data_IF_557624001669
#
_entry.id   IF_557624001669
#
_cell.length_a   1.000
_cell.length_b   1.000
_cell.length_c   1.000
_cell.angle_alpha   90.00
_cell.angle_beta   90.00
_cell.angle_gamma   90.00
#
_symmetry.space_group_name_H-M   'P 1'
#
loop_
_entity.id
_entity.type
_entity.pdbx_description
1 polymer ?
#
# COMPACT_ATOMS: atom_id res chain seq x y z
N UNK A 1 -15.40 9.63 16.38
CA UNK A 1 -14.64 9.81 17.37
C UNK A 1 -14.18 11.53 16.78
N UNK A 2 -14.47 12.42 17.20
CA UNK A 2 -14.50 14.01 16.08
C UNK A 2 -13.32 14.45 15.65
N UNK A 3 -12.85 13.33 14.17
CA UNK A 3 -12.41 14.26 12.92
C UNK A 3 -13.04 15.32 12.33
N UNK A 4 -12.52 16.79 13.16
CA UNK A 4 -13.32 17.90 12.55
C UNK A 4 -14.20 18.19 12.89
N UNK A 5 -14.91 19.31 14.02
CA UNK A 5 -16.27 19.96 14.17
C UNK A 5 -16.32 20.70 12.72
N UNK A 6 -17.73 20.63 12.65
CA UNK A 6 -18.57 21.02 11.31
C UNK A 6 -18.07 22.94 11.56
N UNK A 7 -17.39 23.59 11.06
CA UNK A 7 -16.47 24.83 11.24
C UNK A 7 -15.17 24.75 10.95
N UNK A 8 -14.43 23.59 11.33
CA UNK A 8 -12.56 23.38 11.06
C UNK A 8 -12.19 24.00 9.88
N UNK A 9 -11.38 24.89 9.44
CA UNK A 9 -11.03 24.82 8.45
C UNK A 9 -9.20 24.67 8.17
N UNK A 10 -8.71 23.78 7.44
CA UNK A 10 -7.47 23.59 7.40
C UNK A 10 -6.74 24.48 6.12
N UNK A 11 -5.89 24.88 6.56
CA UNK A 11 -4.59 26.10 6.24
C UNK A 11 -3.39 25.32 5.42
N UNK A 12 -3.21 24.93 4.02
CA UNK A 12 -1.99 24.43 3.46
C UNK A 12 -1.39 25.34 3.70
N UNK A 13 -0.07 25.55 4.37
CA UNK A 13 1.47 26.60 4.55
C UNK A 13 2.11 25.89 3.08
N UNK A 14 1.85 26.84 2.51
CA UNK A 14 3.11 26.68 1.27
C UNK A 14 4.08 27.21 1.72
N UNK A 15 5.45 26.17 1.26
CA UNK A 15 6.57 26.74 2.27
C UNK A 15 7.75 27.19 0.69
N UNK A 16 8.08 27.87 0.56
CA UNK A 16 8.97 28.53 -0.54
C UNK A 16 10.25 29.29 0.39
N UNK A 17 11.59 29.45 -0.67
CA UNK A 17 12.69 29.72 -0.04
C UNK A 17 12.64 31.64 0.57
N UNK A 18 11.53 32.09 0.57
CA UNK A 18 11.33 33.44 1.66
C UNK A 18 10.55 33.12 3.11
N UNK A 19 9.90 31.79 3.20
CA UNK A 19 9.32 31.44 4.35
C UNK A 19 9.92 30.78 5.03
N UNK A 20 11.13 30.16 4.54
CA UNK A 20 11.42 28.53 4.83
C UNK A 20 11.76 28.67 6.45
N UNK A 21 12.45 29.62 6.94
CA UNK A 21 13.00 29.77 8.52
C UNK A 21 11.75 29.85 9.22
N UNK A 22 10.40 30.98 9.28
CA UNK A 22 9.69 30.67 9.79
C UNK A 22 8.71 29.96 9.91
N UNK A 23 8.39 28.94 8.82
CA UNK A 23 7.95 27.94 8.94
C UNK A 23 8.29 26.84 9.73
N UNK A 24 10.00 26.72 9.72
CA UNK A 24 10.42 25.50 10.05
C UNK A 24 10.68 25.94 11.92
N UNK A 25 10.43 27.11 12.15
CA UNK A 25 10.13 27.64 13.84
C UNK A 25 8.68 27.07 14.52
N UNK A 26 7.94 27.15 13.47
CA UNK A 26 6.83 26.89 13.87
C UNK A 26 6.70 25.55 14.05
N UNK A 27 7.11 24.15 12.84
CA UNK A 27 7.39 23.30 13.13
C UNK A 27 8.46 22.41 14.33
N UNK A 28 9.29 23.25 14.99
CA UNK A 28 10.51 23.41 15.88
C UNK A 28 9.16 23.19 17.54
N UNK A 29 7.81 24.14 17.09
CA UNK A 29 7.40 24.81 18.45
C UNK A 29 6.37 23.49 18.35
N UNK A 30 5.99 22.90 17.32
CA UNK A 30 4.56 21.88 17.24
C UNK A 30 5.14 20.34 17.61
N UNK A 31 6.49 20.23 17.38
CA UNK A 31 6.89 18.63 16.83
C UNK A 31 6.83 17.86 18.07
N UNK A 32 6.84 18.63 19.75
CA UNK A 32 6.54 17.68 20.67
C UNK A 32 5.52 17.24 21.33
N UNK A 33 4.29 18.65 20.98
CA UNK A 33 3.22 18.00 21.26
C UNK A 33 2.09 17.57 20.20
N UNK A 34 2.85 17.45 19.14
CA UNK A 34 1.99 17.22 17.70
C UNK A 34 3.23 15.81 17.12
N UNK A 35 3.67 14.59 17.68
CA UNK A 35 4.81 13.93 17.58
C UNK A 35 4.42 12.85 16.60
N UNK A 36 2.88 13.13 15.59
CA UNK A 36 2.53 12.29 14.79
C UNK A 36 2.99 12.68 13.13
N UNK A 37 3.56 12.59 12.64
CA UNK A 37 4.34 12.69 11.14
C UNK A 37 4.34 12.36 10.04
N UNK A 38 2.80 12.70 9.38
CA UNK A 38 2.37 11.61 8.45
C UNK A 38 3.14 12.64 7.01
N UNK A 39 3.71 11.79 6.07
CA UNK A 39 4.24 12.56 5.06
C UNK A 39 4.21 11.94 3.88
N UNK A 40 4.22 12.39 2.85
CA UNK A 40 4.10 12.14 1.18
C UNK A 40 5.42 13.11 0.54
N UNK A 41 5.57 12.80 -0.92
CA UNK A 41 6.40 13.36 -2.13
C UNK A 41 6.15 13.67 -2.99
N UNK A 42 6.11 14.28 -4.27
CA UNK A 42 5.88 14.40 -5.26
C UNK A 42 7.46 14.71 -5.82
N UNK A 43 7.93 13.27 -6.70
CA UNK A 43 9.37 13.09 -7.30
C UNK A 43 9.07 13.11 -8.89
N UNK A 44 9.94 13.08 -9.92
CA UNK A 44 9.44 12.60 -11.20
C UNK A 44 9.24 11.30 -11.49
N UNK A 45 8.67 10.78 -11.04
CA UNK A 45 8.84 9.47 -11.52
C UNK A 45 9.81 8.40 -11.26
N UNK A 46 9.62 7.10 -11.89
CA UNK A 46 11.02 6.09 -12.38
C UNK A 46 11.01 6.14 -13.60
N UNK A 47 12.40 5.96 -13.93
CA UNK A 47 12.94 6.37 -15.81
C UNK A 47 14.26 4.69 -15.41
N UNK A 48 14.77 4.76 -14.40
CA UNK A 48 16.01 3.77 -14.59
C UNK A 48 15.15 2.48 -14.12
N UNK A 49 15.44 1.42 -15.02
CA UNK A 49 15.34 0.30 -14.19
C UNK A 49 17.18 -0.59 -14.43
N UNK A 50 17.27 -1.66 -13.17
CA UNK A 50 18.35 -2.62 -13.37
C UNK A 50 18.50 -3.10 -14.70
N UNK A 51 19.54 -3.57 -16.00
CA UNK A 51 19.23 -4.29 -16.86
C UNK A 51 20.36 -5.75 -16.34
N UNK A 52 21.13 -5.51 -15.21
CA UNK A 52 21.85 -6.77 -14.54
C UNK A 52 20.99 -8.19 -14.66
N UNK A 53 21.67 -9.54 -14.64
CA UNK A 53 20.87 -10.80 -14.02
C UNK A 53 20.89 -10.32 -12.56
N UNK A 54 20.09 -9.76 -11.99
CA UNK A 54 19.76 -9.68 -9.93
C UNK A 54 19.27 -10.79 -9.39
N UNK A 55 19.97 -11.19 -8.57
CA UNK A 55 19.96 -12.69 -8.08
C UNK A 55 18.64 -12.55 -6.96
N UNK A 56 18.68 -11.36 -6.43
CA UNK A 56 17.28 -11.37 -5.50
C UNK A 56 16.47 -10.01 -5.86
N UNK A 57 15.14 -10.24 -5.70
CA UNK A 57 14.03 -9.15 -6.05
C UNK A 57 14.55 -8.20 -4.93
N UNK A 58 14.71 -8.01 -3.76
CA UNK A 58 14.98 -7.48 -2.65
C UNK A 58 16.62 -6.37 -2.88
N UNK A 59 17.66 -7.12 -4.06
CA UNK A 59 18.71 -6.10 -4.81
C UNK A 59 17.89 -5.29 -5.69
N UNK A 60 16.91 -6.20 -6.61
CA UNK A 60 16.78 -5.70 -7.59
C UNK A 60 16.08 -4.33 -7.53
N UNK A 61 14.65 -3.63 -6.64
CA UNK A 61 14.25 -3.36 -6.16
C UNK A 61 14.73 -1.86 -5.43
N UNK A 62 15.71 -2.52 -4.87
CA UNK A 62 16.60 -1.58 -4.17
C UNK A 62 17.14 -0.84 -5.15
N UNK A 63 18.39 -1.25 -6.03
CA UNK A 63 19.04 -0.74 -6.89
C UNK A 63 18.00 -0.02 -7.70
N UNK A 64 16.83 -0.25 -7.88
CA UNK A 64 15.72 0.17 -8.84
C UNK A 64 15.38 1.99 -8.33
N UNK A 65 15.62 1.83 -6.78
CA UNK A 65 15.17 2.66 -5.98
C UNK A 65 16.44 3.51 -6.00
N UNK A 66 17.66 3.19 -5.53
CA UNK A 66 18.99 3.57 -5.31
C UNK A 66 18.89 4.70 -6.45
N UNK A 67 19.11 3.85 -7.78
CA UNK A 67 19.37 4.93 -9.28
C UNK A 67 18.44 5.95 -8.93
N UNK A 68 17.19 6.05 -9.00
CA UNK A 68 16.29 6.75 -9.54
C UNK A 68 16.17 7.86 -8.55
N UNK A 69 16.38 7.22 -6.88
CA UNK A 69 16.59 8.63 -5.95
C UNK A 69 17.55 9.26 -6.08
N UNK A 70 18.97 8.44 -6.72
CA UNK A 70 20.36 9.54 -6.55
C UNK A 70 20.17 10.44 -7.94
N UNK A 71 19.64 9.79 -8.87
CA UNK A 71 19.72 10.65 -10.16
C UNK A 71 18.30 12.07 -10.55
N UNK A 72 17.71 11.71 -9.60
CA UNK A 72 16.59 12.82 -9.69
C UNK A 72 16.20 13.36 -8.35
N UNK A 73 15.44 14.94 -8.52
CA UNK A 73 15.11 15.33 -7.42
C UNK A 73 13.77 15.68 -7.34
N UNK A 74 13.65 15.70 -5.75
CA UNK A 74 12.29 15.59 -5.09
C UNK A 74 11.61 17.28 -5.75
N UNK A 75 10.69 17.23 -6.05
CA UNK A 75 9.90 18.20 -6.52
C UNK A 75 8.63 18.97 -5.44
N UNK A 76 8.56 18.16 -4.27
CA UNK A 76 7.65 18.18 -3.21
C UNK A 76 7.65 17.83 -1.99
N UNK A 77 7.31 18.33 -0.75
CA UNK A 77 7.10 17.10 0.34
C UNK A 77 6.15 17.93 1.40
N UNK A 78 5.23 16.77 1.73
CA UNK A 78 3.83 17.19 2.51
C UNK A 78 4.16 16.51 3.97
N UNK A 79 4.11 17.66 5.19
CA UNK A 79 4.01 17.09 6.36
C UNK A 79 2.85 17.39 6.88
N UNK A 80 2.47 16.94 7.31
CA UNK A 80 1.30 16.91 8.67
C UNK A 80 1.32 15.99 10.08
N UNK A 81 1.38 17.17 11.05
CA UNK A 81 1.68 16.89 11.90
C UNK A 81 0.52 16.17 13.46
N UNK A 82 0.37 15.89 13.70
CA UNK A 82 -0.98 15.42 14.76
C UNK A 82 -0.30 14.99 15.98
N UNK A 83 -1.42 14.82 17.30
CA UNK A 83 -1.10 14.25 18.42
C UNK A 83 -2.18 12.78 18.29
N UNK A 84 -1.99 12.00 19.54
CA UNK A 84 -2.67 10.77 19.51
C UNK A 84 -3.60 10.33 19.36
N UNK A 85 -4.50 11.89 19.50
CA UNK A 85 -6.22 12.01 19.19
C UNK A 85 -6.07 12.13 17.84
N UNK A 86 -5.17 12.67 16.94
CA UNK A 86 -5.47 13.09 15.53
C UNK A 86 -5.41 14.66 15.15
N UNK A 87 -5.76 15.26 16.35
CA UNK A 87 -5.79 16.57 16.21
C UNK A 87 -4.23 17.09 15.69
N UNK A 88 -4.34 17.96 14.74
CA UNK A 88 -3.29 18.85 13.77
C UNK A 88 -3.07 20.26 15.27
N UNK A 89 -2.30 20.65 14.69
CA UNK A 89 -1.81 22.18 15.55
C UNK A 89 -2.07 23.51 14.67
N UNK A 90 -2.97 24.30 15.21
CA UNK A 90 -3.00 25.17 14.76
C UNK A 90 -2.30 26.50 14.55
N UNK A 91 -0.87 26.63 15.07
CA UNK A 91 0.43 27.40 15.19
C UNK A 91 0.19 29.08 15.01
N UNK A 92 -1.20 29.35 16.08
CA UNK A 92 -1.36 30.21 17.27
C UNK A 92 -2.45 30.97 15.74
N UNK A 93 -3.54 30.25 14.88
CA UNK A 93 -4.53 30.65 14.15
C UNK A 93 -5.45 29.79 14.36
N UNK A 94 -6.50 30.72 13.96
CA UNK A 94 -7.98 29.59 14.05
C UNK A 94 -8.48 28.77 13.26
N UNK A 95 -6.93 27.97 12.28
CA UNK A 95 -6.93 27.12 11.76
C UNK A 95 -6.21 26.10 11.96
N UNK A 96 -6.01 25.28 11.19
CA UNK A 96 -5.37 23.91 11.40
C UNK A 96 -4.69 24.18 10.05
N UNK A 97 -3.23 23.85 10.42
CA UNK A 97 -2.10 23.72 9.86
C UNK A 97 -1.72 22.94 9.39
N UNK A 98 -0.69 22.16 8.17
CA UNK A 98 -0.14 21.02 7.33
C UNK A 98 1.12 21.98 6.77
N UNK A 99 1.88 21.58 6.34
CA UNK A 99 3.13 22.16 5.42
C UNK A 99 3.20 21.44 4.20
N UNK A 100 3.43 22.26 3.25
CA UNK A 100 3.44 21.79 1.88
C UNK A 100 5.08 22.69 1.35
N UNK A 101 5.77 21.81 1.28
CA UNK A 101 7.01 21.85 0.63
C UNK A 101 7.62 22.13 -0.54
N UNK A 102 8.23 23.50 -1.41
CA UNK A 102 8.17 23.44 -2.70
C UNK A 102 9.76 23.85 -2.79
N UNK A 103 9.96 22.75 -3.60
CA UNK A 103 11.62 22.35 -4.37
C UNK A 103 12.11 23.02 -5.02
N UNK A 104 13.37 23.90 -4.92
CA UNK A 104 13.77 24.28 -6.55
C UNK A 104 15.11 23.58 -7.24
N UNK A 105 15.29 22.52 -6.77
CA UNK A 105 16.66 21.62 -7.44
C UNK A 105 16.08 20.89 -8.58
N UNK A 106 14.58 21.08 -8.56
CA UNK A 106 14.38 20.33 -9.84
C UNK A 106 14.29 21.46 -10.94
N UNK A 107 15.29 21.19 -12.35
CA UNK A 107 15.16 22.20 -13.24
C UNK A 107 14.06 20.87 -14.37
N UNK A 108 13.17 22.11 -14.71
CA UNK A 108 12.22 21.13 -15.95
C UNK A 108 12.63 20.89 -17.26
N UNK A 109 13.91 21.37 -18.01
CA UNK A 109 14.26 21.32 -18.85
C UNK A 109 15.48 20.63 -18.87
N UNK A 110 16.55 20.44 -18.18
CA UNK A 110 16.98 19.94 -17.70
C UNK A 110 17.30 18.74 -16.50
N UNK A 111 16.21 18.53 -15.89
CA UNK A 111 16.40 17.51 -14.75
C UNK A 111 16.11 16.29 -15.70
N UNK A 112 16.39 14.89 -14.99
CA UNK A 112 16.30 13.53 -15.71
C UNK A 112 14.85 13.64 -15.00
N UNK A 113 13.71 13.21 -15.59
CA UNK A 113 12.24 12.80 -15.29
C UNK A 113 11.38 11.88 -16.25
N UNK A 114 10.59 11.26 -15.91
CA UNK A 114 9.42 10.53 -16.26
C UNK A 114 8.46 11.84 -16.91
N UNK A 115 8.23 11.87 -18.33
CA UNK A 115 7.17 12.76 -19.22
C UNK A 115 5.73 12.72 -18.18
N UNK A 116 5.53 11.01 -18.22
CA UNK A 116 4.01 11.04 -17.48
C UNK A 116 4.05 11.65 -16.19
N UNK A 117 4.55 11.39 -15.47
CA UNK A 117 4.77 11.81 -13.93
C UNK A 117 4.70 13.50 -14.12
N UNK A 118 5.55 13.93 -15.14
CA UNK A 118 5.53 15.58 -15.02
C UNK A 118 4.27 15.77 -15.67
N UNK A 119 3.66 15.16 -16.55
CA UNK A 119 2.27 15.77 -16.70
C UNK A 119 1.34 15.52 -16.22
N UNK A 120 1.11 14.81 -15.03
CA UNK A 120 -0.02 14.30 -14.19
C UNK A 120 0.15 15.72 -13.22
N UNK A 121 2.01 15.73 -12.52
CA UNK A 121 1.76 17.05 -11.26
C UNK A 121 1.33 17.99 -11.76
N UNK A 122 1.87 18.60 -13.51
CA UNK A 122 1.26 19.51 -13.84
C UNK A 122 0.04 19.81 -13.60
N UNK A 123 -0.71 19.00 -14.44
CA UNK A 123 -2.39 18.87 -14.41
C UNK A 123 -2.91 19.02 -12.94
N UNK A 124 -1.96 18.37 -11.94
CA UNK A 124 -2.40 18.63 -10.46
C UNK A 124 -1.97 19.82 -10.08
N UNK A 125 -1.30 20.66 -10.26
CA UNK A 125 -1.41 22.16 -10.35
C UNK A 125 0.08 22.74 -9.67
N UNK A 126 1.22 21.38 -9.85
CA UNK A 126 2.24 22.02 -9.84
C UNK A 126 3.18 22.79 -11.18
N UNK A 127 3.63 24.27 -10.54
CA UNK A 127 3.95 25.19 -11.21
C UNK A 127 5.72 25.00 -11.09
N UNK A 128 6.27 23.96 -11.58
CA UNK A 128 7.54 23.66 -12.15
C UNK A 128 8.49 25.40 -12.50
N UNK A 129 7.48 26.27 -12.93
CA UNK A 129 8.23 27.32 -12.99
C UNK A 129 8.70 28.11 -11.69
N UNK A 130 7.88 28.44 -10.90
CA UNK A 130 7.59 28.97 -9.57
C UNK A 130 9.13 27.92 -8.67
N UNK A 131 8.42 26.78 -8.58
CA UNK A 131 8.98 25.74 -8.14
C UNK A 131 10.56 25.99 -8.46
N UNK A 132 11.41 26.17 -9.39
CA UNK A 132 13.16 26.53 -10.27
C UNK A 132 13.23 27.75 -9.41
N UNK A 133 12.17 28.84 -9.30
CA UNK A 133 12.83 30.26 -9.21
C UNK A 133 12.64 30.71 -7.86
N UNK A 134 11.85 29.99 -7.26
CA UNK A 134 11.16 30.60 -5.92
C UNK A 134 11.27 29.53 -4.90
N UNK A 135 11.24 28.22 -5.12
CA UNK A 135 11.55 26.93 -3.85
C UNK A 135 12.28 26.60 -3.68
N UNK A 136 12.13 26.60 -1.70
CA UNK A 136 13.46 25.84 -1.12
C UNK A 136 14.54 25.21 -2.03
N UNK A 137 15.49 25.95 -1.33
CA UNK A 137 17.03 24.70 -1.37
C UNK A 137 17.14 23.10 -0.98
N UNK A 138 17.02 22.23 -1.33
CA UNK A 138 16.84 21.04 -0.43
C UNK A 138 18.03 20.69 0.62
N UNK A 139 19.10 21.28 0.65
CA UNK A 139 20.26 21.38 1.38
C UNK A 139 19.90 22.44 2.67
N UNK A 140 19.25 23.37 2.15
CA UNK A 140 18.89 24.64 3.34
C UNK A 140 17.42 23.66 4.21
N UNK A 141 16.76 23.43 3.36
CA UNK A 141 15.92 22.53 4.17
C UNK A 141 16.26 21.08 4.94
N UNK A 142 17.26 20.61 4.72
CA UNK A 142 18.50 19.63 5.32
C UNK A 142 18.96 19.93 7.01
N UNK A 143 19.63 20.96 6.69
CA UNK A 143 19.78 21.96 7.57
C UNK A 143 19.19 22.20 9.34
N UNK A 144 17.90 22.48 8.67
CA UNK A 144 16.69 23.05 9.75
C UNK A 144 16.45 22.09 10.56
N UNK A 145 15.87 21.22 8.69
CA UNK A 145 15.44 19.79 9.93
C UNK A 145 16.17 18.42 10.24
N UNK A 146 17.58 18.34 10.35
CA UNK A 146 18.44 17.99 11.05
C UNK A 146 18.58 18.54 12.50
N UNK A 147 18.25 19.65 13.05
CA UNK A 147 18.00 20.80 14.10
C UNK A 147 16.73 20.96 14.60
N UNK A 148 15.63 20.37 13.83
CA UNK A 148 14.43 20.69 14.42
C UNK A 148 13.86 19.73 15.22
N UNK A 149 14.20 18.25 15.71
CA UNK A 149 13.95 17.67 16.49
C UNK A 149 12.87 16.59 15.45
N UNK A 150 12.54 17.06 14.43
CA UNK A 150 11.46 16.00 13.32
C UNK A 150 12.24 14.41 13.30
N UNK A 151 13.52 14.57 12.97
CA UNK A 151 14.31 13.49 12.93
C UNK A 151 15.56 13.17 13.77
N UNK A 152 15.80 11.87 13.31
CA UNK A 152 16.91 11.50 14.75
C UNK A 152 16.30 11.50 16.37
N UNK A 153 14.63 11.44 16.21
CA UNK A 153 14.13 11.61 17.49
C UNK A 153 13.05 10.07 17.77
N UNK A 154 13.69 9.49 18.82
CA UNK A 154 12.60 8.29 19.10
C UNK A 154 11.50 8.58 19.42
N UNK A 155 10.90 9.97 19.96
CA UNK A 155 9.42 10.51 20.46
C UNK A 155 8.57 10.52 18.69
N UNK A 156 9.08 11.20 18.09
CA UNK A 156 8.37 11.15 16.81
C UNK A 156 8.14 9.68 15.71
N UNK A 157 7.10 9.85 15.60
CA UNK A 157 6.00 8.79 14.96
C UNK A 157 6.16 8.92 13.53
N UNK A 158 6.35 8.82 12.60
CA UNK A 158 6.63 8.74 11.04
C UNK A 158 5.26 8.21 10.41
N UNK A 159 4.53 8.78 10.02
CA UNK A 159 3.60 7.47 8.81
C UNK A 159 3.54 7.70 7.41
N UNK A 160 3.56 6.85 6.80
CA UNK A 160 3.84 7.08 5.12
C UNK A 160 2.64 5.88 4.44
N UNK A 161 2.43 6.10 3.22
CA UNK A 161 1.51 5.14 2.38
C UNK A 161 2.64 4.87 1.28
N UNK A 162 2.73 3.17 1.33
CA UNK A 162 4.05 2.78 0.05
C UNK A 162 5.10 4.01 -0.04
N UNK A 163 5.81 5.06 1.25
CA UNK A 163 6.22 5.64 1.44
C UNK A 163 7.86 5.35 1.59
N UNK A 164 8.49 4.20 0.63
CA UNK A 164 9.66 3.31 0.52
C UNK A 164 10.56 4.75 0.03
N UNK A 165 9.67 5.44 -1.45
CA UNK A 165 10.43 5.95 -2.01
C UNK A 165 10.44 7.54 -1.14
N UNK A 166 9.24 8.20 -0.28
CA UNK A 166 9.72 8.98 -0.21
C UNK A 166 10.08 9.31 1.17
N UNK A 167 10.48 8.27 1.97
CA UNK A 167 12.07 8.00 2.94
C UNK A 167 13.10 8.01 2.63
N UNK A 168 13.07 7.07 1.21
CA UNK A 168 14.46 7.62 0.77
C UNK A 168 15.03 8.48 -0.29
N UNK A 169 13.84 9.73 -0.30
CA UNK A 169 14.26 11.00 -0.89
C UNK A 169 14.56 11.82 -0.08
N UNK A 170 13.60 12.07 1.61
CA UNK A 170 14.19 12.52 2.33
C UNK A 170 15.14 12.23 2.94
N UNK A 171 15.97 10.82 3.23
CA UNK A 171 17.09 10.27 3.89
C UNK A 171 18.46 10.99 2.74
N UNK A 172 18.34 11.04 1.59
CA UNK A 172 19.21 11.91 0.61
C UNK A 172 19.48 13.16 0.81
N UNK A 173 18.25 13.78 0.89
CA UNK A 173 18.18 14.98 1.19
C UNK A 173 19.00 15.33 2.70
N UNK A 174 18.90 14.40 3.32
CA UNK A 174 19.18 14.63 5.07
C UNK A 174 20.63 14.32 4.78
N UNK A 175 21.21 12.95 4.39
CA UNK A 175 22.46 12.81 4.14
C UNK A 175 23.52 13.68 3.27
N UNK A 176 23.12 14.66 2.03
CA UNK A 176 23.57 15.41 1.13
C UNK A 176 24.62 14.50 0.51
N UNK A 177 24.11 12.98 0.60
CA UNK A 177 25.16 12.24 -0.16
C UNK A 177 24.00 11.22 -1.28
N UNK A 178 24.95 10.29 -1.99
CA UNK A 178 23.84 8.98 -2.39
C UNK A 178 23.66 8.25 -1.59
N UNK A 179 22.31 7.08 -1.63
CA UNK A 179 22.42 6.42 -1.19
C UNK A 179 23.06 5.12 -0.84
N UNK A 180 23.51 4.61 0.05
CA UNK A 180 24.30 3.26 0.02
C UNK A 180 23.86 2.05 -0.91
N UNK A 181 25.22 1.45 -1.43
CA UNK A 181 25.38 0.56 -2.27
C UNK A 181 24.18 -0.34 -1.91
N UNK A 182 24.21 -0.90 -0.68
CA UNK A 182 23.93 -2.27 -0.39
C UNK A 182 22.41 -1.80 0.50
N UNK A 183 21.18 -3.06 0.58
CA UNK A 183 20.02 -2.76 1.25
C UNK A 183 20.07 -2.57 2.52
N UNK A 184 21.00 -3.18 3.23
CA UNK A 184 21.41 -3.42 4.62
C UNK A 184 21.73 -1.51 5.25
N UNK A 185 22.75 -1.36 4.61
CA UNK A 185 23.16 0.29 4.82
C UNK A 185 22.46 1.59 4.54
N UNK A 186 21.09 1.21 3.28
CA UNK A 186 19.81 1.78 4.15
C UNK A 186 19.18 1.76 4.55
N UNK A 187 18.46 0.17 5.26
CA UNK A 187 17.60 -0.04 6.45
C UNK A 187 18.64 0.44 7.58
N UNK A 188 19.54 0.67 7.53
CA UNK A 188 20.48 0.69 9.32
C UNK A 188 20.35 2.75 9.04
N UNK A 189 20.47 3.47 8.15
CA UNK A 189 20.39 4.69 7.76
C UNK A 189 18.91 5.00 8.12
N UNK A 190 18.04 4.24 7.57
CA UNK A 190 16.51 5.00 7.56
C UNK A 190 16.02 4.81 9.41
N UNK A 191 16.51 3.33 10.02
CA UNK A 191 16.87 3.28 11.10
C UNK A 191 16.88 3.89 12.32
N UNK A 192 17.98 4.79 11.43
CA UNK A 192 18.70 5.62 12.32
C UNK A 192 17.72 7.38 12.26
N UNK A 193 17.88 7.87 11.23
CA UNK A 193 17.32 9.04 10.87
C UNK A 193 15.77 8.85 11.08
N UNK A 194 14.93 7.59 11.25
CA UNK A 194 13.37 7.74 11.21
C UNK A 194 13.33 6.47 12.33
N UNK A 195 13.36 6.77 13.76
CA UNK A 195 13.81 5.43 14.41
C UNK A 195 12.23 4.88 14.58
N UNK A 196 11.19 5.10 14.54
CA UNK A 196 9.87 4.96 14.41
C UNK A 196 8.51 5.49 13.67
N UNK A 197 8.92 4.85 12.45
CA UNK A 197 8.04 4.66 11.40
C UNK A 197 7.33 3.69 11.35
N UNK A 198 6.09 3.66 10.45
CA UNK A 198 4.99 2.86 10.17
C UNK A 198 4.28 3.15 8.56
N UNK A 199 4.18 2.25 7.68
CA UNK A 199 3.57 2.42 6.63
C UNK A 199 2.25 1.61 6.21
N UNK A 200 1.44 2.43 6.26
CA UNK A 200 -0.32 2.33 6.30
C UNK A 200 -0.53 1.35 4.76
N UNK A 201 -0.01 1.25 3.88
CA UNK A 201 0.07 0.12 2.96
C UNK A 201 0.78 -1.13 3.03
N UNK A 202 1.65 -1.38 4.06
CA UNK A 202 1.46 -2.39 4.86
C UNK A 202 0.70 -2.74 6.00
N UNK A 203 0.28 -2.08 6.91
CA UNK A 203 -1.22 -2.21 7.87
C UNK A 203 -2.52 -2.71 7.03
N UNK A 204 -2.14 -2.56 5.72
CA UNK A 204 -3.58 -2.92 5.12
C UNK A 204 -3.45 -4.40 5.01
N UNK A 205 -2.41 -5.08 5.20
CA UNK A 205 -1.95 -6.66 4.94
C UNK A 205 -2.67 -7.39 6.27
N UNK A 206 -2.94 -6.60 7.26
CA UNK A 206 -3.49 -7.21 8.64
C UNK A 206 -4.82 -6.54 8.82
N UNK A 207 -5.73 -5.82 7.67
CA UNK A 207 -7.03 -4.99 7.70
C UNK A 207 -7.72 -6.23 6.79
N UNK A 208 -8.90 -6.77 7.26
CA UNK A 208 -9.80 -7.23 6.51
C UNK A 208 -10.54 -6.18 5.45
N UNK A 209 -10.10 -6.43 4.17
CA UNK A 209 -11.51 -5.90 3.31
C UNK A 209 -10.67 -4.41 2.75
N UNK A 210 -9.50 -4.11 3.17
CA UNK A 210 -8.69 -3.22 2.60
C UNK A 210 -7.91 -3.34 1.62
N UNK A 211 -7.72 -2.74 0.40
CA UNK A 211 -7.06 -3.01 -0.52
C UNK A 211 -7.07 -1.81 -1.35
N UNK A 212 -6.17 -1.49 -2.48
CA UNK A 212 -6.03 -0.52 -3.34
C UNK A 212 -4.94 0.64 -2.87
N UNK A 213 -4.44 1.88 -3.64
CA UNK A 213 -3.97 3.28 -3.50
C UNK A 213 -4.65 4.03 -2.80
N UNK A 214 -4.06 5.22 -1.87
CA UNK A 214 -4.56 5.74 -1.29
C UNK A 214 -5.92 6.66 -1.13
N UNK A 215 -6.00 6.99 -2.18
CA UNK A 215 -7.98 7.74 -3.00
C UNK A 215 -8.61 6.29 -2.69
N UNK A 216 -8.48 4.74 -2.96
CA UNK A 216 -9.51 4.12 -2.53
C UNK A 216 -9.68 3.55 -1.19
N UNK A 217 -8.32 3.82 -0.55
CA UNK A 217 -8.51 3.61 1.13
C UNK A 217 -9.26 4.84 1.67
N UNK A 218 -9.21 5.85 1.05
CA UNK A 218 -10.29 7.27 2.35
C UNK A 218 -11.62 6.99 1.24
N UNK A 219 -12.13 6.44 0.20
CA UNK A 219 -13.67 5.90 -0.06
C UNK A 219 -14.00 5.10 0.60
N UNK A 220 -13.05 3.70 1.19
CA UNK A 220 -13.54 2.77 1.92
C UNK A 220 -13.63 3.15 3.25
N UNK A 221 -12.92 4.41 3.81
CA UNK A 221 -12.66 4.03 4.95
C UNK A 221 -14.15 5.90 5.28
N UNK A 222 -14.40 6.36 4.08
CA UNK A 222 -15.69 7.43 4.49
C UNK A 222 -14.35 9.33 5.00
N UNK A 223 -13.47 8.50 4.16
CA UNK A 223 -12.66 10.44 4.20
C UNK A 223 -12.77 10.80 3.28
N UNK A 224 -12.91 12.17 3.96
CA UNK A 224 -13.00 13.54 2.83
C UNK A 224 -11.55 13.69 2.45
N UNK A 225 -11.07 14.05 0.79
CA UNK A 225 -10.00 14.45 1.30
C UNK A 225 -9.97 16.21 1.21
N UNK A 226 -8.81 16.67 1.72
CA UNK A 226 -8.62 18.58 1.33
C UNK A 226 -7.86 18.63 1.08
N UNK A 227 -7.75 19.47 -0.05
CA UNK A 227 -6.64 20.03 -0.93
C UNK A 227 -6.79 19.49 -1.92
N UNK A 228 -5.78 19.61 -3.22
CA UNK A 228 -5.65 18.81 -4.47
C UNK A 228 -4.72 17.36 -4.45
N UNK A 229 -5.50 16.36 -5.14
CA UNK A 229 -4.93 15.30 -5.35
C UNK A 229 -3.47 15.03 -5.82
N UNK A 230 -2.73 14.86 -5.42
CA UNK A 230 -0.98 14.39 -6.30
C UNK A 230 -0.75 15.74 -6.00
N UNK A 231 -0.74 16.67 -4.62
CA UNK A 231 0.22 17.20 -3.88
C UNK A 231 0.39 16.84 -2.52
N UNK A 232 1.86 17.00 -2.42
CA UNK A 232 2.18 16.08 -1.37
C UNK A 232 1.88 16.44 0.13
N UNK A 233 1.01 18.20 -0.04
CA UNK A 233 0.43 18.27 1.18
C UNK A 233 -1.23 17.86 1.83
N UNK A 234 -1.79 17.63 0.69
CA UNK A 234 -2.99 16.85 0.76
C UNK A 234 -3.01 15.92 0.96
N UNK A 235 -1.96 15.05 0.24
CA UNK A 235 -1.64 13.43 0.58
C UNK A 235 -1.01 13.18 1.56
N UNK A 236 -0.21 13.86 2.17
CA UNK A 236 0.02 13.62 3.50
C UNK A 236 -0.91 13.78 5.23
N UNK A 237 -2.01 14.93 4.37
CA UNK A 237 -3.16 14.75 5.83
C UNK A 237 -3.85 13.90 5.41
N UNK A 238 -4.00 13.28 3.59
CA UNK A 238 -4.88 12.19 3.71
C UNK A 238 -4.46 10.92 4.47
N UNK A 239 -3.36 10.67 4.48
CA UNK A 239 -2.57 9.53 5.08
C UNK A 239 -2.68 9.75 6.01
N UNK A 240 -2.50 11.07 6.96
CA UNK A 240 -2.82 11.11 7.97
C UNK A 240 -4.58 11.07 8.96
N UNK A 241 -5.14 11.00 8.27
CA UNK A 241 -6.63 11.07 8.57
C UNK A 241 -6.68 9.70 8.42
N UNK A 242 -6.58 8.71 7.66
CA UNK A 242 -6.40 6.78 7.18
C UNK A 242 -5.64 6.41 8.56
N UNK A 243 -4.39 7.09 9.11
CA UNK A 243 -3.77 6.23 9.89
C UNK A 243 -4.28 6.23 11.23
N UNK A 244 -5.07 7.20 11.46
CA UNK A 244 -5.92 7.88 12.89
C UNK A 244 -7.29 6.91 12.73
N UNK A 245 -7.76 6.65 11.83
CA UNK A 245 -8.94 5.40 11.53
C UNK A 245 -8.43 4.07 11.92
N UNK A 246 -7.49 3.87 10.87
CA UNK A 246 -6.66 2.32 11.16
C UNK A 246 -6.39 2.09 12.34
N UNK A 247 -5.80 3.21 13.08
CA UNK A 247 -4.90 2.52 14.25
C UNK A 247 -6.32 2.56 15.58
N UNK A 248 -7.11 3.06 15.75
CA UNK A 248 -8.42 2.99 16.34
C UNK A 248 -9.13 1.76 15.95
N UNK A 249 -9.71 1.39 14.30
CA UNK A 249 -10.57 0.83 14.24
C UNK A 249 -10.05 -1.04 14.29
N UNK A 250 -8.92 -0.92 13.79
CA UNK A 250 -8.47 -2.35 13.39
C UNK A 250 -7.18 -2.37 14.63
N UNK A 251 -6.39 -1.58 14.84
CA UNK A 251 -5.02 -2.20 16.26
C UNK A 251 -5.12 -1.48 17.53
N UNK A 252 -6.65 -1.27 17.52
CA UNK A 252 -6.91 -1.07 18.95
C UNK A 252 -6.20 0.42 19.52
N UNK A 253 -5.81 1.38 19.44
CA UNK A 253 -4.84 2.45 19.37
C UNK A 253 -3.95 2.06 19.32
N UNK A 254 -3.08 1.09 19.32
CA UNK A 254 -1.49 0.62 19.13
C UNK A 254 -1.04 -0.31 17.99
N UNK A 255 -0.16 0.65 16.96
CA UNK A 255 0.44 0.47 15.82
C UNK A 255 2.34 -0.12 16.73
N UNK A 256 2.14 -0.58 17.90
CA UNK A 256 3.32 -0.73 18.11
C UNK A 256 4.34 -1.77 17.24
N UNK A 257 3.48 -3.53 17.20
CA UNK A 257 4.04 -4.41 16.68
C UNK A 257 4.26 -4.19 15.31
N UNK A 258 3.58 -2.81 14.78
CA UNK A 258 4.14 -2.94 13.20
C UNK A 258 5.51 -1.85 13.24
N UNK A 259 5.80 -1.17 13.89
CA UNK A 259 7.07 -0.11 13.42
C UNK A 259 8.02 -0.36 13.21
N UNK A 260 8.70 -0.32 12.07
CA UNK A 260 10.25 -0.07 11.90
C UNK A 260 10.25 -1.38 10.68
N UNK A 261 8.77 -1.18 10.15
CA UNK A 261 8.68 -3.01 8.86
C UNK A 261 8.18 -1.69 7.21
N UNK A 262 9.33 -2.14 6.66
CA UNK A 262 9.17 -2.21 5.36
C UNK A 262 8.89 -3.51 5.08
N UNK A 263 7.38 -2.78 4.00
CA UNK A 263 6.90 -4.70 3.59
C UNK A 263 8.22 -5.22 2.64
N UNK A 264 9.27 -4.00 1.73
CA UNK A 264 9.87 -4.45 0.94
C UNK A 264 11.59 -5.50 1.62
N UNK A 265 11.62 -4.70 2.96
CA UNK A 265 13.06 -5.78 3.49
C UNK A 265 13.02 -6.98 4.29
N UNK A 266 11.69 -7.39 4.37
CA UNK A 266 12.01 -8.83 4.92
C UNK A 266 11.46 -10.00 3.75
N UNK A 267 12.21 -10.88 4.18
CA UNK A 267 12.18 -12.12 3.18
C UNK A 267 10.93 -12.34 2.60
N UNK A 268 10.55 -11.93 1.05
CA UNK A 268 9.56 -13.65 0.80
C UNK A 268 10.01 -14.35 0.94
N UNK A 269 9.61 -15.15 1.58
CA UNK A 269 9.59 -16.73 1.85
C UNK A 269 8.45 -17.04 0.79
N UNK A 270 8.95 -17.89 -0.66
CA UNK A 270 8.18 -17.57 -2.00
C UNK A 270 6.86 -18.44 -2.04
N UNK A 271 5.56 -17.35 -2.18
CA UNK A 271 4.63 -18.24 -2.50
C UNK A 271 4.00 -16.80 -3.84
N UNK A 272 4.14 -16.37 -5.15
CA UNK A 272 2.89 -15.67 -6.21
C UNK A 272 3.78 -14.16 -5.65
N UNK A 273 4.18 -13.97 -6.97
CA UNK A 273 4.66 -12.74 -7.73
C UNK A 273 3.69 -12.17 -7.76
N UNK A 274 3.63 -10.62 -7.57
CA UNK A 274 2.67 -9.55 -7.77
C UNK A 274 3.36 -8.43 -7.81
N UNK A 275 3.15 -7.80 -9.51
CA UNK A 275 3.91 -6.68 -9.60
C UNK A 275 3.16 -5.11 -8.73
N UNK A 276 4.72 -4.22 -9.51
CA UNK A 276 4.77 -2.91 -9.10
C UNK A 276 3.70 -2.22 -9.92
N UNK A 277 2.70 -1.11 -9.09
CA UNK A 277 1.74 -0.61 -9.65
C UNK A 277 2.30 0.47 -10.72
N UNK A 278 1.39 0.46 -11.74
CA UNK A 278 1.86 1.36 -13.26
C UNK A 278 1.48 2.46 -12.84
N UNK A 279 2.43 3.56 -13.13
CA UNK A 279 2.06 4.73 -14.04
C UNK A 279 1.36 4.33 -15.33
N UNK A 280 -0.07 5.18 -15.50
CA UNK A 280 -0.42 5.15 -16.67
C UNK A 280 0.34 6.24 -18.08
N UNK A 281 0.55 5.25 -19.15
CA UNK A 281 0.52 6.36 -20.57
C UNK A 281 -0.46 5.55 -21.54
N UNK A 282 -0.35 5.71 -22.77
CA UNK A 282 -1.82 5.98 -23.46
C UNK A 282 -1.98 4.26 -24.21
N UNK A 283 -3.18 3.96 -24.34
CA UNK A 283 -3.62 3.17 -24.99
C UNK A 283 -2.96 3.22 -26.49
N UNK A 284 -2.39 2.07 -26.61
CA UNK A 284 -2.00 1.27 -27.37
C UNK A 284 -2.44 -0.24 -27.78
N UNK A 285 -3.66 -1.02 -28.37
CA UNK A 285 -3.67 -2.27 -28.35
C UNK A 285 -2.88 -3.78 -27.68
N UNK A 286 -3.90 -4.48 -27.22
CA UNK A 286 -3.48 -5.52 -26.33
C UNK A 286 -2.39 -6.23 -26.66
N UNK A 287 -1.40 -6.22 -26.03
CA UNK A 287 -0.41 -7.30 -26.02
C UNK A 287 -0.47 -8.47 -25.50
N UNK A 288 -0.30 -9.34 -25.83
CA UNK A 288 -0.62 -10.80 -25.38
C UNK A 288 -0.07 -11.67 -24.01
N UNK A 289 -0.07 -12.30 -24.05
CA UNK A 289 -0.43 -12.86 -22.42
C UNK A 289 0.76 -13.95 -22.44
N UNK A 290 1.45 -14.17 -20.80
CA UNK A 290 2.23 -15.49 -20.87
C UNK A 290 0.75 -16.70 -20.75
N UNK A 291 1.00 -17.36 -21.78
CA UNK A 291 0.06 -18.79 -21.44
C UNK A 291 0.23 -19.36 -20.68
N UNK A 292 1.34 -19.74 -19.52
CA UNK A 292 1.43 -20.48 -18.98
C UNK A 292 1.18 -20.79 -17.32
N UNK A 293 -0.04 -19.83 -16.94
CA UNK A 293 -0.67 -19.51 -15.22
C UNK A 293 -1.23 -21.10 -15.38
N UNK A 294 -0.90 -22.48 -14.46
CA UNK A 294 -1.40 -23.37 -13.84
C UNK A 294 -2.79 -23.13 -13.02
N UNK A 295 -3.44 -24.39 -13.42
CA UNK A 295 -4.83 -24.36 -13.12
C UNK A 295 -4.81 -24.10 -11.44
N UNK A 296 -4.35 -24.74 -10.71
CA UNK A 296 -4.36 -25.20 -9.42
C UNK A 296 -4.39 -24.03 -8.50
N UNK A 297 -3.05 -22.91 -9.35
CA UNK A 297 -2.67 -21.31 -8.96
C UNK A 297 -3.82 -20.67 -9.60
N UNK A 298 -4.58 -20.82 -10.21
CA UNK A 298 -5.45 -20.06 -10.95
C UNK A 298 -7.37 -20.43 -9.79
N UNK A 299 -6.94 -21.49 -9.38
CA UNK A 299 -8.32 -21.98 -8.63
C UNK A 299 -7.75 -20.84 -7.54
N UNK A 300 -6.14 -21.72 -6.52
CA UNK A 300 -6.31 -20.82 -5.55
C UNK A 300 -6.65 -19.15 -5.17
N UNK A 301 -6.13 -18.55 -6.68
CA UNK A 301 -6.62 -17.39 -6.54
C UNK A 301 -8.17 -16.65 -6.51
N UNK A 302 -8.46 -17.52 -7.25
CA UNK A 302 -10.22 -17.34 -7.71
C UNK A 302 -10.79 -17.24 -6.27
N UNK A 303 -10.66 -18.75 -5.29
CA UNK A 303 -11.35 -19.04 -4.28
C UNK A 303 -10.63 -17.96 -2.99
N UNK A 304 -9.14 -17.26 -2.84
CA UNK A 304 -8.93 -16.22 -1.88
C UNK A 304 -9.69 -15.00 -2.13
N UNK A 305 -10.05 -14.68 -3.61
CA UNK A 305 -10.53 -13.30 -3.72
C UNK A 305 -12.33 -13.66 -3.26
N UNK A 306 -13.19 -14.43 -4.02
CA UNK A 306 -14.26 -15.14 -3.90
C UNK A 306 -14.20 -14.91 -2.04
N UNK A 307 -13.50 -15.35 -1.66
CA UNK A 307 -13.80 -15.78 0.05
C UNK A 307 -13.44 -13.85 0.53
N UNK A 308 -12.49 -13.22 0.11
CA UNK A 308 -12.65 -11.57 0.44
C UNK A 308 -13.58 -11.06 0.57
N UNK A 309 -14.78 -10.94 -0.65
CA UNK A 309 -15.83 -10.66 -1.63
C UNK A 309 -17.13 -11.71 -0.49
N UNK A 310 -16.72 -12.06 0.58
CA UNK A 310 -17.54 -13.42 1.38
C UNK A 310 -18.77 -14.49 0.30
N UNK A 311 -18.37 -14.54 -0.61
CA UNK A 311 -19.03 -15.46 -1.35
C UNK A 311 -18.30 -17.07 -1.56
N UNK A 312 -18.20 -17.28 -0.44
CA UNK A 312 -17.42 -18.98 -0.17
C UNK A 312 -18.12 -19.40 0.94
N UNK A 313 -18.73 -20.76 1.10
CA UNK A 313 -19.32 -21.09 1.64
C UNK A 313 -18.71 -22.71 1.73
N UNK A 314 -18.40 -23.06 3.19
CA UNK A 314 -17.41 -24.35 3.67
C UNK A 314 -18.79 -25.02 4.66
N UNK A 315 -18.09 -26.65 3.96
CA UNK A 315 -18.61 -27.58 4.67
C UNK A 315 -19.69 -28.16 3.95
N UNK A 316 -20.23 -29.65 4.72
CA UNK A 316 -20.88 -30.45 3.12
C UNK A 316 -22.54 -29.93 3.14
N UNK A 317 -23.21 -29.60 4.51
CA UNK A 317 -24.63 -29.62 4.96
C UNK A 317 -24.80 -27.93 4.11
N UNK A 318 -24.24 -27.07 4.29
CA UNK A 318 -24.38 -25.68 4.05
C UNK A 318 -23.84 -25.34 2.24
N UNK A 319 -23.26 -26.24 1.54
CA UNK A 319 -22.46 -26.48 0.35
C UNK A 319 -23.64 -27.28 -0.25
N UNK A 320 -24.23 -28.51 0.03
CA UNK A 320 -25.41 -29.09 -0.40
C UNK A 320 -26.20 -28.29 -0.85
N UNK A 321 -27.10 -27.38 0.61
CA UNK A 321 -28.04 -26.76 0.42
C UNK A 321 -27.77 -25.45 -0.56
N UNK A 322 -26.38 -25.05 -0.65
CA UNK A 322 -26.70 -23.52 -1.62
C UNK A 322 -26.52 -24.51 -2.98
N UNK A 323 -25.92 -25.71 -3.56
CA UNK A 323 -26.19 -26.61 -4.59
C UNK A 323 -27.84 -26.84 -5.06
N UNK A 324 -28.43 -27.00 -4.06
CA UNK A 324 -29.95 -27.76 -4.10
C UNK A 324 -30.55 -26.38 -4.90
N UNK A 325 -31.09 -25.01 -3.75
CA UNK A 325 -30.73 -23.50 -3.97
C UNK A 325 -30.61 -23.09 -5.54
N UNK A 326 -30.16 -23.83 -6.11
CA UNK A 326 -28.96 -23.35 -7.39
C UNK A 326 -28.56 -22.01 -7.03
N UNK A 327 -28.08 -21.42 -6.05
CA UNK A 327 -26.93 -20.61 -5.70
C UNK A 327 -25.45 -20.47 -5.79
N UNK A 328 -25.09 -22.05 -6.30
CA UNK A 328 -23.61 -22.02 -6.34
C UNK A 328 -22.95 -22.23 -7.64
N UNK A 329 -22.50 -21.70 -8.29
CA UNK A 329 -21.54 -21.85 -9.61
C UNK A 329 -20.30 -22.18 -9.94
N UNK A 330 -19.50 -22.77 -8.49
CA UNK A 330 -18.56 -23.71 -8.61
C UNK A 330 -18.44 -24.66 -7.36
N UNK A 331 -18.49 -25.89 -7.43
CA UNK A 331 -17.69 -26.65 -6.44
C UNK A 331 -16.35 -27.26 -6.58
N UNK A 332 -15.61 -27.32 -5.07
CA UNK A 332 -14.25 -27.81 -5.45
C UNK A 332 -14.31 -28.73 -3.89
N UNK A 333 -13.73 -29.54 -4.15
CA UNK A 333 -13.95 -30.94 -3.53
C UNK A 333 -12.54 -31.68 -2.86
N UNK A 334 -11.95 -32.04 -2.24
CA UNK A 334 -10.99 -32.61 -1.61
C UNK A 334 -10.77 -33.70 -2.27
N UNK A 335 -9.73 -34.69 -2.60
CA UNK A 335 -9.62 -35.67 -2.70
C UNK A 335 -9.36 -36.53 -1.92
N UNK A 336 -8.50 -36.37 -1.06
CA UNK A 336 -8.49 -36.54 0.46
C UNK A 336 -9.68 -36.79 1.36
N UNK A 337 -10.79 -37.01 0.50
CA UNK A 337 -11.88 -36.88 1.82
C UNK A 337 -12.11 -38.51 2.64
N UNK A 338 -11.72 -38.56 4.00
CA UNK A 338 -11.88 -39.77 4.41
C UNK A 338 -13.68 -40.68 4.20
N UNK A 339 -14.41 -40.27 3.68
CA UNK A 339 -16.01 -40.40 3.79
C UNK A 339 -16.37 -40.55 2.11
N UNK A 340 -16.35 -41.94 1.52
CA UNK A 340 -16.63 -42.19 0.30
C UNK A 340 -18.20 -41.52 -0.13
N UNK A 341 -18.91 -41.65 0.81
CA UNK A 341 -20.44 -41.19 0.36
C UNK A 341 -20.57 -39.71 0.45
N UNK A 342 -19.70 -39.02 1.55
CA UNK A 342 -19.82 -37.40 0.87
C UNK A 342 -19.33 -36.89 -0.53
N UNK A 343 -18.14 -37.54 -1.22
CA UNK A 343 -17.69 -37.20 -2.32
C UNK A 343 -18.79 -38.16 -3.45
N UNK A 344 -19.43 -39.14 -3.11
CA UNK A 344 -20.97 -39.74 -4.05
C UNK A 344 -21.96 -38.75 -3.90
N UNK A 345 -22.13 -37.87 -2.79
CA UNK A 345 -23.47 -37.13 -2.17
C UNK A 345 -23.22 -36.14 -3.54
N UNK A 346 -21.72 -35.03 -3.05
CA UNK A 346 -21.83 -33.76 -4.00
C UNK A 346 -21.29 -34.33 -5.33
N UNK A 347 -20.43 -35.47 -6.12
CA UNK A 347 -21.25 -35.13 -7.42
C UNK A 347 -22.11 -35.73 -7.99
N UNK A 348 -23.51 -36.21 -7.51
CA UNK A 348 -24.39 -36.49 -7.63
C UNK A 348 -25.12 -35.16 -7.69
N UNK A 349 -24.87 -34.59 -6.61
CA UNK A 349 -25.57 -32.77 -6.40
C UNK A 349 -25.19 -31.82 -7.53
N UNK A 350 -23.85 -32.20 -7.44
CA UNK A 350 -23.10 -31.10 -8.99
C UNK A 350 -23.75 -31.49 -10.27
N UNK A 351 -24.32 -32.53 -10.23
CA UNK A 351 -24.37 -33.46 -11.67
C UNK A 351 -26.02 -33.13 -11.83
N UNK A 352 -26.75 -32.82 -11.40
CA UNK A 352 -28.50 -33.45 -10.92
C UNK A 352 -28.45 -31.42 -11.51
N UNK A 353 -28.01 -30.58 -10.48
CA UNK A 353 -27.46 -28.82 -10.58
C UNK A 353 -27.18 -28.43 -11.83
N UNK A 354 -26.39 -29.22 -12.54
CA UNK A 354 -25.76 -28.75 -13.60
C UNK A 354 -24.57 -27.33 -13.07
N UNK A 355 -23.66 -28.03 -12.11
CA UNK A 355 -22.94 -26.99 -11.13
C UNK A 355 -21.64 -27.79 -11.70
N UNK A 356 -20.79 -26.98 -12.28
CA UNK A 356 -18.85 -27.64 -12.02
C UNK A 356 -18.51 -27.94 -10.83
N UNK A 357 -18.01 -28.77 -11.12
CA UNK A 357 -16.85 -29.65 -10.05
C UNK A 357 -15.44 -29.24 -10.16
N UNK A 358 -14.55 -29.28 -9.38
CA UNK A 358 -13.33 -29.14 -9.58
C UNK A 358 -12.69 -30.03 -8.50
N UNK A 359 -11.66 -30.64 -8.32
CA UNK A 359 -10.45 -31.53 -7.39
C UNK A 359 -9.84 -30.52 -6.88
N UNK A 360 -9.32 -30.78 -5.63
CA UNK A 360 -7.55 -30.37 -5.24
C UNK A 360 -7.28 -31.43 -4.38
N UNK A 361 -5.73 -31.44 -4.06
CA UNK A 361 -5.37 -32.87 -3.52
C UNK A 361 -5.54 -32.93 -2.33
N UNK A 362 -5.55 -32.06 -1.51
CA UNK A 362 -5.66 -32.14 -0.19
C UNK A 362 -6.66 -31.01 0.22
N UNK A 363 -7.38 -31.39 1.30
CA UNK A 363 -8.28 -30.78 2.19
C UNK A 363 -7.76 -30.10 3.14
N UNK A 364 -6.50 -29.96 3.42
CA UNK A 364 -5.70 -29.12 4.39
C UNK A 364 -5.66 -28.02 3.21
N UNK A 365 -5.20 -27.98 2.06
CA UNK A 365 -4.76 -27.00 1.24
C UNK A 365 -6.08 -26.31 1.10
N UNK A 366 -7.22 -27.44 0.81
CA UNK A 366 -8.61 -26.52 0.57
C UNK A 366 -9.06 -25.90 1.55
N UNK A 367 -8.66 -26.08 3.01
CA UNK A 367 -9.08 -25.45 4.15
C UNK A 367 -8.31 -24.43 4.51
N UNK A 368 -7.21 -23.70 3.69
CA UNK A 368 -5.83 -23.30 3.90
C UNK A 368 -6.92 -21.82 2.95
N UNK A 369 -7.48 -22.46 1.53
CA UNK A 369 -7.42 -21.57 0.54
C UNK A 369 -9.18 -20.98 1.04
N UNK A 370 -9.69 -22.14 1.53
CA UNK A 370 -11.30 -21.31 2.58
C UNK A 370 -10.95 -20.50 3.60
N UNK A 371 -9.65 -20.13 4.19
CA UNK A 371 -9.58 -19.53 5.55
C UNK A 371 -10.01 -20.16 6.52
N UNK A 372 -9.76 -21.60 7.08
CA UNK A 372 -9.76 -22.06 7.93
C UNK A 372 -8.30 -22.15 8.60
N UNK A 373 -7.42 -21.43 8.90
CA UNK A 373 -6.38 -21.46 9.36
C UNK A 373 -5.95 -20.19 10.75
N UNK A 374 -5.49 -20.43 11.62
CA UNK A 374 -4.80 -19.13 12.20
C UNK A 374 -3.38 -18.73 11.84
N UNK A 375 -3.34 -17.96 11.13
CA UNK A 375 -1.88 -16.91 11.22
C UNK A 375 -1.32 -16.71 11.88
N UNK A 376 -0.18 -17.30 12.12
CA UNK A 376 0.63 -16.91 12.96
C UNK A 376 1.40 -15.35 12.90
N UNK A 377 2.30 -15.19 13.49
CA UNK A 377 3.34 -13.99 13.39
C UNK A 377 4.12 -13.90 12.73
N UNK A 378 4.80 -14.59 11.59
CA UNK A 378 5.20 -14.98 10.49
C UNK A 378 4.49 -14.65 8.93
N UNK A 379 3.50 -15.33 9.08
CA UNK A 379 2.35 -14.74 8.33
C UNK A 379 1.86 -16.24 7.57
N UNK A 380 2.38 -17.24 8.04
CA UNK A 380 2.33 -18.89 8.40
C UNK A 380 0.92 -19.20 9.18
N UNK A 381 0.18 -20.30 7.74
CA UNK A 381 -0.90 -20.69 8.58
C UNK A 381 -1.06 -21.94 9.40
N UNK A 382 -0.98 -21.70 10.58
CA UNK A 382 -0.68 -22.82 11.76
C UNK A 382 -2.24 -22.97 12.08
N UNK A 383 -2.11 -24.24 12.59
CA UNK A 383 -3.52 -24.94 12.89
C UNK A 383 -4.58 -25.11 12.04
N UNK A 384 -4.44 -25.14 10.69
CA UNK A 384 -5.00 -25.55 9.64
C UNK A 384 -6.47 -26.37 10.06
N UNK A 385 -7.39 -26.23 9.87
CA UNK A 385 -8.68 -27.30 9.76
C UNK A 385 -8.85 -27.32 8.27
N UNK A 386 -9.34 -28.77 8.40
CA UNK A 386 -8.53 -29.09 6.85
C UNK A 386 -10.56 -29.22 6.18
N UNK A 387 -10.89 -28.41 4.79
CA UNK A 387 -11.54 -28.33 4.76
C UNK A 387 -12.41 -29.30 3.56
N UNK A 388 -13.30 -30.61 3.75
CA UNK A 388 -13.61 -31.67 2.40
C UNK A 388 -14.35 -30.83 1.23
N UNK A 389 -15.02 -29.85 1.73
CA UNK A 389 -16.05 -29.36 0.72
C UNK A 389 -16.12 -27.73 0.42
N UNK A 390 -15.79 -27.32 -0.49
CA UNK A 390 -16.66 -25.84 -0.13
C UNK A 390 -17.12 -25.46 -1.98
N UNK A 391 -17.89 -24.25 -1.76
CA UNK A 391 -19.23 -23.92 -2.70
C UNK A 391 -18.34 -22.36 -2.50
N UNK A 392 -18.62 -21.81 -4.27
CA UNK A 392 -18.30 -20.71 -4.46
C UNK A 392 -19.64 -20.37 -5.02
N UNK A 393 -20.94 -19.31 -4.25
CA UNK A 393 -21.90 -18.55 -4.58
C UNK A 393 -21.71 -16.96 -5.40
N UNK A 394 -20.54 -16.80 -5.28
CA UNK A 394 -20.14 -15.57 -5.69
C UNK A 394 -18.51 -15.79 -6.02
N UNK A 395 -18.41 -14.70 -7.06
CA UNK A 395 -16.50 -14.74 -7.33
C UNK A 395 -16.65 -13.15 -7.29
N UNK A 396 -17.29 -11.96 -7.10
CA UNK A 396 -16.80 -10.79 -6.57
C UNK A 396 -17.04 -9.71 -8.20
N UNK A 397 -15.82 -10.26 -8.29
CA UNK A 397 -14.41 -9.25 -9.65
C UNK A 397 -14.02 -10.63 -10.32
N UNK A 398 -14.56 -9.86 -11.57
CA UNK A 398 -13.72 -10.46 -12.94
C UNK A 398 -12.19 -10.47 -12.99
N UNK A 399 -11.53 -11.82 -13.07
CA UNK A 399 -10.36 -11.59 -12.81
C UNK A 399 -9.83 -12.92 -13.95
N UNK A 400 -8.23 -12.79 -14.53
CA UNK A 400 -7.56 -13.58 -15.32
C UNK A 400 -7.64 -14.52 -14.70
N UNK A 401 -7.36 -14.85 -12.95
CA UNK A 401 -7.59 -16.14 -12.82
C UNK A 401 -8.62 -17.29 -13.02
N UNK A 402 -9.86 -16.05 -12.61
CA UNK A 402 -11.23 -16.53 -13.16
C UNK A 402 -11.73 -17.22 -14.37
N UNK A 403 -11.00 -16.24 -15.23
CA UNK A 403 -11.01 -16.65 -16.31
C UNK A 403 -10.14 -18.10 -17.12
N UNK A 404 -9.39 -18.54 -16.87
CA UNK A 404 -8.72 -19.79 -16.60
C UNK A 404 -9.65 -20.28 -16.03
N UNK A 405 -9.57 -20.46 -14.82
CA UNK A 405 -10.40 -21.45 -14.22
C UNK A 405 -12.17 -21.34 -15.09
N UNK A 406 -12.69 -20.74 -15.67
CA UNK A 406 -13.76 -20.78 -16.48
C UNK A 406 -13.52 -21.21 -17.61
N UNK A 407 -12.37 -21.36 -18.29
CA UNK A 407 -12.28 -21.75 -19.54
C UNK A 407 -11.98 -23.29 -20.02
N UNK A 408 -11.39 -23.16 -18.20
CA UNK A 408 -10.91 -25.21 -18.33
C UNK A 408 -12.34 -25.88 -17.99
N UNK A 409 -13.40 -24.31 -16.96
CA UNK A 409 -14.56 -25.44 -16.98
C UNK A 409 -15.30 -25.56 -18.10
N UNK A 410 -15.19 -25.03 -19.18
CA UNK A 410 -15.91 -24.84 -20.73
C UNK A 410 -15.10 -25.55 -21.54
N UNK A 411 -14.20 -26.14 -20.93
CA UNK A 411 -13.32 -26.98 -22.22
C UNK A 411 -13.78 -28.72 -21.62
N UNK A 412 -14.49 -28.92 -20.63
CA UNK A 412 -14.21 -30.21 -19.78
C UNK A 412 -15.72 -30.56 -19.38
#
# INVERSE_FOLDING_TARGET
MTMFLQGDSIQIREVWSDNLEAEMALIREVVDDFPYVSMDTEFPGIVFRPFENIKTITEYHYKTLRTNVNLMKMIQLGLTFSNESGNLPTCGSDKYCIWQFNFCDFDPVCSISNQESIKLLRNSGIDFKKNYEKGVHSKRFAELLLTSGVVLNENVQWVTFHGVYDLAYLLKVLIIQDLPEKPKGFDELIRLYFPRFCDIKHLMKFCIGLSGGLNKLAELLGVERLGISHQAGSDSLLTSRIFMILQDSFFNGSVEKFKRTFAFLRKVTMSGEEAAPAVVPPTAEPAAIPEDMDLLTALELTLRKARAHGGVTRGLHESAKLIEKRVAQLCVLAEDCNQPDYVKLVKALCADHNINLLTVPSAKTLGEWAGLCKIDSEGNARKVVGCSCLVVKDYGEETTALNIVKKHIESN
#
